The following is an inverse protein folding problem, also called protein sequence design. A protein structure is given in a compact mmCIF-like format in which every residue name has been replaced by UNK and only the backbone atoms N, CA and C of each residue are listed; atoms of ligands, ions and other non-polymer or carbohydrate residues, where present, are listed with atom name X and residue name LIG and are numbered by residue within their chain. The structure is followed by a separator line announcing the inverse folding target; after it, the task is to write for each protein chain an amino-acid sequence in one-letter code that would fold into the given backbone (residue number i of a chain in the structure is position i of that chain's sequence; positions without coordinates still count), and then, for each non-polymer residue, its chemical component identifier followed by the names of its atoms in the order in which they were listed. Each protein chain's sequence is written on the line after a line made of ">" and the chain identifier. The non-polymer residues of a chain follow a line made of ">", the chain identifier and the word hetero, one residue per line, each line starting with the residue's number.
data_IF_061753326133
#
_entry.id   IF_061753326133
#
_cell.length_a   1.000
_cell.length_b   1.000
_cell.length_c   1.000
_cell.angle_alpha   90.00
_cell.angle_beta   90.00
_cell.angle_gamma   90.00
#
_symmetry.space_group_name_H-M   'P 1'
#
loop_
_entity.id
_entity.type
_entity.pdbx_description
1 polymer ?
#
# COMPACT_ATOMS: atom_id res chain seq x y z
N UNK A 1 -4.68 2.62 -13.69
CA UNK A 1 -3.68 3.82 -12.73
C UNK A 1 -4.39 4.78 -12.46
N UNK A 2 -5.57 5.63 -12.52
CA UNK A 2 -5.79 6.70 -11.91
C UNK A 2 -6.98 6.08 -10.48
N UNK A 3 -7.80 5.02 -10.51
CA UNK A 3 -8.41 4.84 -9.51
C UNK A 3 -7.52 4.14 -8.43
N UNK A 4 -6.70 3.36 -8.84
CA UNK A 4 -6.04 2.74 -8.08
C UNK A 4 -5.31 3.87 -7.19
N UNK A 5 -4.42 4.44 -7.89
CA UNK A 5 -4.01 6.67 -6.83
C UNK A 5 -5.33 6.57 -6.07
N UNK A 6 -6.49 7.09 -6.73
CA UNK A 6 -7.89 7.77 -5.95
C UNK A 6 -7.27 6.71 -4.62
N UNK A 7 -7.41 5.17 -4.79
CA UNK A 7 -7.88 4.64 -3.70
C UNK A 7 -6.55 4.53 -2.44
N UNK A 8 -5.64 4.39 -2.96
CA UNK A 8 -4.70 4.78 -2.00
C UNK A 8 -4.67 6.11 -1.57
N UNK A 9 -4.58 7.44 -2.23
CA UNK A 9 -4.60 8.45 -1.46
C UNK A 9 -6.10 8.56 -0.41
N UNK A 10 -6.89 8.02 -1.07
CA UNK A 10 -8.29 8.32 0.22
C UNK A 10 -7.85 6.89 1.40
N UNK A 11 -7.23 6.05 1.27
CA UNK A 11 -6.58 5.39 2.44
C UNK A 11 -5.49 5.61 3.02
N UNK A 12 -4.39 6.28 2.76
CA UNK A 12 -3.28 7.34 3.26
C UNK A 12 -4.27 8.15 4.08
N UNK A 13 -5.32 9.12 3.37
CA UNK A 13 -5.84 10.14 4.33
C UNK A 13 -6.76 9.57 5.88
N UNK A 14 -7.08 8.41 5.55
CA UNK A 14 -8.30 7.89 6.16
C UNK A 14 -7.18 7.83 7.39
N UNK A 15 -5.94 7.42 7.41
CA UNK A 15 -4.96 6.49 8.16
C UNK A 15 -3.91 7.29 8.28
N UNK A 16 -3.71 8.66 8.04
CA UNK A 16 -2.81 9.54 7.95
C UNK A 16 -1.89 9.77 9.80
N UNK A 17 -3.01 9.53 10.84
CA UNK A 17 -2.35 9.71 12.19
C UNK A 17 -1.06 8.43 12.05
N UNK A 18 -1.61 7.41 11.40
CA UNK A 18 -0.24 6.42 11.71
C UNK A 18 0.50 6.56 10.36
N UNK A 19 0.33 6.86 9.59
CA UNK A 19 1.09 7.06 8.66
C UNK A 19 2.28 7.72 9.20
N UNK A 20 1.79 8.63 9.67
CA UNK A 20 2.79 10.39 10.25
C UNK A 20 3.38 9.03 11.21
N UNK A 21 3.25 8.84 12.19
CA UNK A 21 3.88 8.43 13.56
C UNK A 21 4.90 7.42 13.00
N UNK A 22 4.36 6.83 12.15
CA UNK A 22 5.38 5.63 11.44
C UNK A 22 6.32 6.22 10.32
N UNK A 23 6.32 7.21 9.91
CA UNK A 23 7.04 7.76 8.43
C UNK A 23 8.14 7.00 8.47
N UNK A 24 9.44 7.18 9.77
CA UNK A 24 10.54 6.28 9.41
C UNK A 24 10.74 4.52 9.91
N UNK A 25 9.64 3.85 9.74
CA UNK A 25 9.26 2.85 9.95
C UNK A 25 8.45 1.82 8.69
N UNK A 26 9.28 2.09 7.71
CA UNK A 26 9.05 1.31 6.33
C UNK A 26 8.29 0.09 6.30
N UNK A 27 8.83 -0.93 7.23
CA UNK A 27 8.23 -2.02 7.53
C UNK A 27 6.70 -2.06 7.90
N UNK A 28 6.64 -1.17 9.22
CA UNK A 28 5.05 -1.05 8.95
C UNK A 28 4.17 -0.68 8.30
N UNK A 29 4.61 0.44 7.71
CA UNK A 29 4.04 0.88 6.26
C UNK A 29 3.98 0.11 5.46
N UNK A 30 5.43 -0.95 4.88
CA UNK A 30 4.83 -1.51 3.91
C UNK A 30 3.41 -2.84 4.41
N UNK A 31 3.64 -3.06 5.81
CA UNK A 31 2.74 -4.38 6.17
C UNK A 31 1.21 -3.63 6.76
N UNK A 32 1.11 -1.93 6.60
CA UNK A 32 0.00 -1.49 6.29
C UNK A 32 -0.42 -1.61 5.19
N UNK A 33 0.38 -1.41 3.83
CA UNK A 33 -0.29 -1.23 2.67
C UNK A 33 -0.80 -2.63 2.02
N UNK A 34 0.06 -3.80 2.63
CA UNK A 34 -0.49 -5.31 2.52
C UNK A 34 -1.46 -5.41 2.98
N UNK A 35 -2.21 -5.15 3.80
CA UNK A 35 -3.08 -5.10 5.12
C UNK A 35 -4.69 -4.41 4.43
N UNK A 36 -4.09 -3.06 3.62
CA UNK A 36 -5.54 -1.92 3.80
C UNK A 36 -5.45 -1.55 2.03
N UNK A 37 -4.26 -2.10 1.28
CA UNK A 37 -4.57 -1.42 0.10
C UNK A 37 -3.97 -2.80 -1.03
N UNK A 38 -3.28 -3.63 -0.93
CA UNK A 38 -3.09 -4.23 -1.89
C UNK A 38 -4.06 -5.18 -2.49
N UNK A 39 -4.63 -5.92 -1.78
CA UNK A 39 -6.16 -6.64 -2.17
C UNK A 39 -7.00 -5.38 -3.66
N UNK A 40 -7.02 -4.23 -3.18
CA UNK A 40 -8.15 -3.93 -3.97
C UNK A 40 -7.53 -3.33 -5.45
N UNK A 41 -5.77 -3.22 -5.01
CA UNK A 41 -5.26 -2.99 -6.27
C UNK A 41 -5.19 -3.84 -7.51
N UNK A 42 -4.83 -5.10 -6.52
CA UNK A 42 -4.44 -6.48 -7.48
C UNK A 42 -5.71 -6.77 -8.46
N UNK A 43 -6.99 -6.78 -7.54
CA UNK A 43 -8.25 -7.01 -8.00
C UNK A 43 -7.96 -5.98 -9.40
N UNK A 44 -8.16 -4.72 -9.49
CA UNK A 44 -8.24 -3.65 -9.88
C UNK A 44 -7.25 -3.60 -11.30
N UNK A 45 -6.22 -4.03 -11.24
CA UNK A 45 -5.15 -4.46 -12.31
C UNK A 45 -4.78 -5.81 -12.88
N UNK A 46 -6.07 -6.81 -12.29
CA UNK A 46 -5.91 -8.33 -12.54
C UNK A 46 -4.98 -9.17 -12.45
N UNK A 47 -3.74 -8.55 -11.46
CA UNK A 47 -2.77 -9.11 -10.92
C UNK A 47 -2.36 -9.68 -9.36
N UNK A 48 -1.35 -10.94 -9.45
CA UNK A 48 -1.35 -11.48 -8.27
C UNK A 48 -1.06 -10.55 -6.89
N UNK A 49 -1.66 -10.54 -6.14
CA UNK A 49 -1.75 -10.07 -4.87
C UNK A 49 -0.12 -10.21 -4.13
N UNK A 50 0.19 -11.51 -4.42
CA UNK A 50 1.65 -11.66 -3.54
C UNK A 50 2.62 -11.47 -4.19
N UNK A 51 2.61 -10.75 -5.70
CA UNK A 51 3.51 -10.84 -6.64
C UNK A 51 3.55 -8.96 -6.35
N UNK A 52 2.47 -9.03 -6.33
CA UNK A 52 2.08 -7.33 -6.31
C UNK A 52 2.92 -7.19 -4.86
N UNK A 53 2.76 -7.54 -3.51
CA UNK A 53 2.73 -7.09 -2.47
C UNK A 53 4.66 -7.32 -2.27
N UNK A 54 4.60 -7.95 -2.97
CA UNK A 54 6.77 -8.47 -2.95
C UNK A 54 7.26 -7.24 -3.69
N UNK A 55 6.48 -7.30 -4.69
CA UNK A 55 7.35 -6.17 -5.49
C UNK A 55 7.15 -4.52 -5.01
N UNK A 56 6.09 -4.47 -4.27
CA UNK A 56 5.94 -2.86 -3.09
C UNK A 56 6.98 -2.98 -2.22
N UNK A 57 7.30 -4.40 -1.43
CA UNK A 57 7.99 -4.54 -0.20
C UNK A 57 9.25 -4.16 -1.10
N UNK A 58 10.02 -4.97 -1.72
CA UNK A 58 11.47 -4.61 -2.63
C UNK A 58 11.85 -2.98 -2.80
N UNK A 59 10.22 -2.45 -3.86
CA UNK A 59 10.34 -1.17 -4.01
C UNK A 59 10.59 0.11 -2.93
N UNK A 60 9.63 -0.04 -1.98
CA UNK A 60 9.72 0.91 -0.74
C UNK A 60 10.27 0.50 0.71
N UNK A 61 9.95 -1.28 1.01
CA UNK A 61 10.34 -1.25 1.80
C UNK A 61 12.10 -1.11 2.07
N UNK A 62 12.60 -1.95 1.07
CA UNK A 62 13.87 -1.93 1.07
C UNK A 62 14.34 -3.49 1.62
#
# INVERSE_FOLDING_TARGET
>A
MKEAENFYIKKVLLHLPFIVENEQNRRKLVDWWDEHVSSFIAELWEVDRHDLSRAFRDAFGG
#
